data_IF_468666938198
#
_entry.id   IF_468666938198
#
_cell.length_a   1.000
_cell.length_b   1.000
_cell.length_c   1.000
_cell.angle_alpha   90.00
_cell.angle_beta   90.00
_cell.angle_gamma   90.00
#
_symmetry.space_group_name_H-M   'P 1'
#
loop_
_entity.id
_entity.type
_entity.pdbx_description
1 polymer ?
#
# COMPACT_ATOMS: atom_id res chain seq x y z
N UNK A 1 24.50 -50.09 51.61
CA UNK A 1 24.30 -51.34 50.27
C UNK A 1 23.50 -51.06 48.97
N UNK A 2 24.53 -51.29 48.16
CA UNK A 2 24.36 -51.45 46.65
C UNK A 2 23.83 -50.39 45.76
N UNK A 3 24.61 -49.57 45.19
CA UNK A 3 25.71 -49.65 44.07
C UNK A 3 24.66 -50.22 42.83
N UNK A 4 24.34 -49.49 41.65
CA UNK A 4 23.64 -50.32 40.54
C UNK A 4 24.65 -49.28 38.93
N UNK A 5 25.18 -49.52 38.96
CA UNK A 5 26.25 -48.81 37.39
C UNK A 5 25.37 -49.30 36.29
N UNK A 6 25.04 -48.52 35.17
CA UNK A 6 24.18 -48.91 34.44
C UNK A 6 25.56 -47.67 33.25
N UNK A 7 25.43 -48.35 32.02
CA UNK A 7 26.59 -48.34 31.07
C UNK A 7 27.08 -47.93 30.25
N UNK A 8 28.18 -47.24 29.92
CA UNK A 8 28.50 -46.56 28.72
C UNK A 8 28.76 -47.61 27.41
N UNK A 9 28.00 -46.74 26.85
CA UNK A 9 28.06 -47.62 25.40
C UNK A 9 28.26 -46.74 23.94
N UNK A 10 29.66 -47.63 24.15
CA UNK A 10 30.22 -46.40 22.90
C UNK A 10 29.65 -47.25 21.25
N UNK A 11 29.36 -46.28 20.65
CA UNK A 11 28.72 -46.40 18.82
C UNK A 11 29.16 -45.77 17.89
N UNK A 12 29.57 -46.16 16.88
CA UNK A 12 30.94 -45.80 16.07
C UNK A 12 30.32 -44.74 15.10
N UNK A 13 31.21 -43.64 14.70
CA UNK A 13 31.43 -43.15 13.72
C UNK A 13 31.77 -43.46 12.70
N UNK A 14 30.86 -43.31 12.00
CA UNK A 14 30.07 -43.67 10.15
C UNK A 14 30.87 -42.20 9.30
N UNK A 15 32.48 -42.66 9.58
CA UNK A 15 33.04 -41.64 8.45
C UNK A 15 32.55 -42.35 6.71
N UNK A 16 31.78 -41.73 5.85
CA UNK A 16 30.89 -42.14 5.05
C UNK A 16 32.27 -40.84 3.71
N UNK A 17 33.17 -40.82 3.22
CA UNK A 17 34.17 -40.33 2.59
C UNK A 17 33.29 -40.00 1.09
N UNK A 18 32.53 -39.26 0.84
CA UNK A 18 31.79 -39.01 -0.18
C UNK A 18 33.12 -37.91 -1.35
N UNK A 19 33.36 -38.62 -2.05
CA UNK A 19 34.43 -38.05 -2.95
C UNK A 19 33.25 -37.50 -3.91
N UNK A 20 34.10 -36.25 -4.02
CA UNK A 20 33.86 -34.76 -4.85
C UNK A 20 33.60 -35.46 -6.11
N UNK A 21 32.81 -35.21 -6.75
CA UNK A 21 32.67 -35.05 -7.84
C UNK A 21 32.74 -33.45 -8.87
N UNK A 22 33.82 -32.73 -8.34
CA UNK A 22 33.92 -31.67 -9.09
C UNK A 22 33.38 -31.86 -11.02
N UNK A 23 32.45 -31.49 -11.43
CA UNK A 23 32.02 -31.59 -12.77
C UNK A 23 32.23 -29.88 -12.91
N UNK A 24 32.93 -29.20 -13.54
CA UNK A 24 33.77 -27.60 -14.09
C UNK A 24 32.79 -27.89 -15.36
N UNK A 25 31.13 -27.97 -15.01
CA UNK A 25 30.01 -27.46 -16.06
C UNK A 25 30.72 -26.16 -16.52
N UNK A 26 30.67 -25.30 -17.54
CA UNK A 26 31.19 -24.54 -17.97
C UNK A 26 29.98 -23.59 -17.43
N UNK A 27 30.61 -22.50 -16.57
CA UNK A 27 29.89 -21.28 -15.99
C UNK A 27 29.59 -20.40 -17.00
N UNK A 28 28.11 -20.78 -17.55
CA UNK A 28 27.52 -19.78 -18.12
C UNK A 28 27.67 -19.10 -17.65
N UNK A 29 28.35 -17.66 -18.17
CA UNK A 29 28.23 -16.24 -17.91
C UNK A 29 27.11 -15.54 -17.84
N UNK A 30 25.90 -15.20 -16.86
CA UNK A 30 24.68 -15.17 -16.77
C UNK A 30 24.40 -14.20 -17.43
N UNK A 31 23.65 -14.12 -18.59
CA UNK A 31 23.08 -13.94 -19.41
C UNK A 31 23.09 -12.73 -19.26
N UNK A 32 23.41 -11.53 -19.34
CA UNK A 32 23.11 -9.93 -18.80
C UNK A 32 21.50 -9.90 -19.06
N UNK A 33 20.76 -9.70 -18.04
CA UNK A 33 19.33 -9.56 -17.62
C UNK A 33 19.07 -8.75 -18.59
N UNK A 34 18.10 -8.23 -19.43
CA UNK A 34 18.12 -6.86 -20.42
C UNK A 34 17.59 -5.87 -19.73
N UNK A 35 18.61 -4.67 -18.75
CA UNK A 35 18.69 -3.94 -18.24
C UNK A 35 17.77 -3.11 -18.62
N UNK A 36 16.88 -2.95 -17.62
CA UNK A 36 15.41 -2.32 -17.52
C UNK A 36 15.33 -0.66 -18.34
N UNK A 37 14.97 -0.24 -18.71
CA UNK A 37 15.13 1.38 -19.40
C UNK A 37 14.89 2.08 -18.19
N UNK A 38 16.34 2.56 -17.38
CA UNK A 38 16.01 3.61 -16.17
C UNK A 38 15.04 4.73 -16.89
N UNK A 39 13.60 4.74 -16.69
CA UNK A 39 13.05 6.16 -17.64
C UNK A 39 13.29 6.57 -16.13
N UNK A 40 14.27 8.01 -16.66
CA UNK A 40 13.55 9.22 -15.76
C UNK A 40 12.59 9.81 -15.60
N UNK A 41 11.15 9.88 -14.92
CA UNK A 41 10.01 9.92 -15.26
C UNK A 41 9.98 11.24 -14.58
N UNK A 42 10.13 11.89 -15.58
CA UNK A 42 9.43 13.55 -15.34
C UNK A 42 7.61 13.66 -15.26
N UNK A 43 7.38 13.44 -14.18
CA UNK A 43 5.93 13.04 -13.75
C UNK A 43 5.23 13.95 -15.06
N UNK A 44 4.89 13.92 -16.15
CA UNK A 44 3.76 14.35 -16.98
C UNK A 44 2.75 14.43 -16.70
N UNK A 45 1.61 15.24 -15.77
CA UNK A 45 0.37 15.13 -15.29
C UNK A 45 -0.64 15.15 -16.18
N UNK A 46 -0.66 13.55 -16.86
CA UNK A 46 -1.60 12.61 -17.37
C UNK A 46 -3.36 13.25 -17.33
N UNK A 47 -3.77 14.41 -18.27
CA UNK A 47 -5.11 14.71 -17.81
C UNK A 47 -6.39 13.63 -18.07
N UNK A 48 -7.00 13.50 -16.65
CA UNK A 48 -7.69 12.50 -16.58
C UNK A 48 -9.12 13.14 -17.85
N UNK A 49 -9.97 11.91 -18.27
CA UNK A 49 -11.13 11.73 -18.22
C UNK A 49 -11.94 12.65 -17.79
N UNK A 50 -13.39 13.40 -18.06
CA UNK A 50 -14.17 13.91 -17.63
C UNK A 50 -14.63 13.16 -16.64
N UNK A 51 -15.36 12.94 -15.27
CA UNK A 51 -15.52 11.97 -14.35
C UNK A 51 -14.82 10.89 -13.81
N UNK A 52 -13.34 10.72 -13.69
CA UNK A 52 -12.27 9.86 -13.64
C UNK A 52 -11.97 10.61 -12.19
N UNK A 53 -11.21 9.55 -11.42
CA UNK A 53 -10.26 9.52 -10.56
C UNK A 53 -8.68 8.96 -10.40
N UNK A 54 -8.27 9.44 -9.98
CA UNK A 54 -6.76 8.68 -9.64
C UNK A 54 -6.66 7.75 -8.53
N UNK A 55 -6.42 6.50 -8.55
CA UNK A 55 -5.98 5.59 -7.72
C UNK A 55 -4.15 5.26 -7.30
N UNK A 56 -3.93 5.31 -6.64
CA UNK A 56 -2.40 5.12 -6.08
C UNK A 56 -2.64 3.74 -5.16
N UNK A 57 -1.42 2.99 -5.61
CA UNK A 57 -0.53 1.75 -4.90
C UNK A 57 0.68 1.46 -5.32
N UNK A 58 1.94 1.52 -3.96
CA UNK A 58 3.50 2.00 -3.95
C UNK A 58 3.65 3.10 -4.94
N UNK A 59 4.43 2.50 -5.70
CA UNK A 59 4.66 4.02 -6.67
C UNK A 59 4.16 4.15 -7.83
N UNK A 60 3.14 3.32 -8.24
CA UNK A 60 1.61 3.36 -9.37
C UNK A 60 0.92 4.27 -9.33
N UNK A 61 0.27 4.92 -10.22
CA UNK A 61 -0.74 5.50 -10.39
C UNK A 61 -1.60 5.35 -11.67
N UNK A 62 -3.12 5.38 -11.45
CA UNK A 62 -4.01 5.05 -12.77
C UNK A 62 -5.29 5.44 -12.71
N UNK A 63 -6.04 5.69 -13.95
CA UNK A 63 -6.91 6.72 -13.62
C UNK A 63 -7.78 5.76 -13.96
N UNK A 64 -9.00 5.63 -13.34
CA UNK A 64 -10.22 5.22 -13.68
C UNK A 64 -11.85 6.16 -13.36
N UNK A 65 -12.97 5.65 -13.67
CA UNK A 65 -14.56 6.28 -13.46
C UNK A 65 -14.27 6.09 -12.27
N UNK A 66 -15.32 7.66 -11.92
CA UNK A 66 -15.34 8.20 -10.73
C UNK A 66 -16.55 7.16 -10.41
N UNK A 67 -17.36 6.66 -11.03
CA UNK A 67 -18.46 5.60 -10.58
C UNK A 67 -18.11 4.15 -9.67
N UNK A 68 -16.66 4.10 -10.16
CA UNK A 68 -16.05 2.63 -9.23
C UNK A 68 -15.82 2.82 -8.11
N UNK A 69 -16.37 1.66 -7.09
CA UNK A 69 -16.10 1.76 -5.88
C UNK A 69 -15.02 1.22 -5.95
N UNK A 70 -14.77 1.03 -4.08
CA UNK A 70 -13.44 0.58 -3.27
C UNK A 70 -13.47 -0.93 -2.62
N UNK A 71 -12.58 -1.71 -2.87
CA UNK A 71 -12.82 -3.23 -2.13
C UNK A 71 -11.48 -3.68 -1.69
N UNK A 72 -11.55 -4.61 -0.71
CA UNK A 72 -10.55 -4.77 0.09
C UNK A 72 -10.06 -6.51 -0.37
N UNK A 73 -8.87 -6.82 -0.25
CA UNK A 73 -8.66 -8.09 -0.41
C UNK A 73 -9.57 -9.52 0.13
N UNK A 74 -9.83 -10.36 -0.18
CA UNK A 74 -10.55 -11.68 0.59
C UNK A 74 -12.16 -11.27 -0.30
N UNK A 75 -12.26 -11.65 -1.37
CA UNK A 75 -13.30 -12.27 -1.94
C UNK A 75 -14.23 -11.56 -2.78
N UNK A 76 -13.38 -10.35 -3.38
CA UNK A 76 -13.92 -9.43 -4.67
C UNK A 76 -14.32 -10.70 -5.78
N UNK A 77 -13.96 -12.00 -6.21
CA UNK A 77 -13.96 -13.04 -6.92
C UNK A 77 -15.03 -13.81 -6.34
N UNK A 78 -14.99 -14.09 -4.87
CA UNK A 78 -16.38 -14.65 -4.78
C UNK A 78 -17.49 -14.10 -3.77
N UNK A 79 -17.62 -12.90 -3.99
CA UNK A 79 -18.89 -12.13 -3.95
C UNK A 79 -19.67 -12.09 -5.16
N UNK A 80 -20.95 -12.89 -5.09
CA UNK A 80 -21.79 -12.72 -6.20
C UNK A 80 -22.37 -11.69 -6.49
N UNK A 81 -22.34 -11.26 -5.98
CA UNK A 81 -22.84 -9.51 -6.21
C UNK A 81 -22.12 -8.25 -6.36
N UNK A 82 -20.73 -8.55 -6.90
CA UNK A 82 -19.88 -8.02 -7.54
C UNK A 82 -20.17 -7.80 -9.01
N UNK A 83 -21.76 -7.28 -9.01
CA UNK A 83 -22.09 -5.84 -10.14
C UNK A 83 -21.55 -5.17 -10.27
N UNK A 84 -21.02 -4.72 -9.18
CA UNK A 84 -20.29 -3.30 -9.46
C UNK A 84 -18.69 -3.24 -9.37
N UNK A 85 -18.32 -2.13 -10.65
CA UNK A 85 -17.26 -1.64 -11.13
C UNK A 85 -16.21 -1.38 -9.31
N UNK A 86 -15.08 -2.03 -9.43
CA UNK A 86 -14.65 -1.80 -8.15
C UNK A 86 -13.21 -1.59 -8.28
N UNK A 87 -12.47 -0.84 -7.42
CA UNK A 87 -10.32 -0.62 -7.15
C UNK A 87 -10.23 -1.44 -6.01
N UNK A 88 -9.89 -2.65 -6.10
CA UNK A 88 -9.13 -3.46 -5.06
C UNK A 88 -7.68 -3.31 -4.93
N UNK A 89 -7.40 -3.71 -3.03
CA UNK A 89 -6.02 -3.28 -3.03
C UNK A 89 -5.53 -4.30 -2.05
N UNK A 90 -4.37 -4.96 -1.94
CA UNK A 90 -4.26 -5.73 -0.60
C UNK A 90 -4.79 -5.13 0.87
N UNK A 91 -5.21 -5.89 1.84
CA UNK A 91 -5.53 -5.48 2.86
C UNK A 91 -6.00 -6.89 4.28
N UNK A 92 -6.49 -6.82 5.13
CA UNK A 92 -7.22 -7.52 5.42
C UNK A 92 -8.56 -8.10 5.16
N UNK A 93 -8.91 -9.32 5.00
CA UNK A 93 -9.82 -9.89 4.59
C UNK A 93 -10.05 -11.58 5.01
N UNK A 94 -11.00 -12.05 4.98
CA UNK A 94 -11.06 -13.21 5.30
C UNK A 94 -11.02 -13.89 4.31
N UNK A 95 -10.30 -15.22 4.77
CA UNK A 95 -9.74 -16.24 3.83
C UNK A 95 -10.66 -17.04 3.05
N UNK A 96 -11.80 -16.10 2.30
CA UNK A 96 -12.73 -17.48 1.61
C UNK A 96 -11.86 -18.26 0.74
N UNK A 97 -11.23 -19.48 0.96
CA UNK A 97 -11.47 -19.54 -0.49
C UNK A 97 -12.57 -19.92 -1.39
N UNK A 98 -12.01 -19.20 -2.55
CA UNK A 98 -13.74 -19.40 -3.61
C UNK A 98 -13.23 -20.96 -4.16
N UNK A 99 -13.60 -21.80 -4.18
CA UNK A 99 -13.95 -22.75 -4.96
C UNK A 99 -14.72 -22.43 -6.51
N UNK A 100 -14.21 -22.09 -7.53
CA UNK A 100 -14.47 -21.97 -8.80
C UNK A 100 -15.53 -21.01 -9.48
N UNK A 101 -15.79 -20.04 -8.70
CA UNK A 101 -16.28 -18.87 -9.21
C UNK A 101 -16.58 -18.59 -10.49
N UNK A 102 -17.32 -18.34 -11.64
CA UNK A 102 -17.38 -17.85 -12.98
C UNK A 102 -17.13 -16.74 -13.07
N UNK A 103 -16.40 -15.64 -12.44
CA UNK A 103 -16.64 -14.16 -12.09
C UNK A 103 -16.10 -14.01 -13.87
N UNK A 104 -16.95 -14.34 -14.62
CA UNK A 104 -16.26 -13.80 -16.29
C UNK A 104 -17.01 -12.64 -16.85
N UNK A 105 -17.95 -12.16 -15.66
CA UNK A 105 -18.31 -10.45 -16.23
C UNK A 105 -18.21 -9.63 -15.00
N UNK A 106 -17.74 -9.94 -14.14
CA UNK A 106 -17.04 -8.74 -13.47
C UNK A 106 -16.15 -7.52 -13.78
N UNK A 107 -16.63 -6.44 -13.61
CA UNK A 107 -15.51 -5.39 -14.03
C UNK A 107 -14.48 -4.62 -12.73
N UNK A 108 -13.50 -5.18 -12.82
CA UNK A 108 -12.18 -4.49 -11.75
C UNK A 108 -10.88 -4.75 -12.06
N UNK A 109 -10.63 -3.42 -11.32
CA UNK A 109 -9.05 -3.32 -11.07
C UNK A 109 -8.19 -3.64 -9.91
N UNK A 110 -7.64 -4.39 -9.91
CA UNK A 110 -7.03 -4.85 -8.54
C UNK A 110 -5.37 -4.44 -8.77
N UNK A 111 -5.08 -4.30 -7.54
CA UNK A 111 -3.46 -3.86 -7.38
C UNK A 111 -2.66 -4.71 -6.55
N UNK A 112 -1.48 -5.21 -6.73
CA UNK A 112 -0.85 -6.39 -5.93
C UNK A 112 0.88 -6.11 -6.22
N UNK A 113 1.49 -6.43 -4.65
CA UNK A 113 2.63 -6.68 -5.47
C UNK A 113 2.63 -7.90 -6.49
N UNK A 114 4.03 -7.10 -7.17
CA UNK A 114 4.59 -8.16 -8.32
C UNK A 114 4.55 -9.87 -8.58
N UNK A 115 4.79 -10.21 -6.81
CA UNK A 115 5.09 -11.77 -6.22
C UNK A 115 3.87 -12.17 -5.82
N UNK A 116 3.21 -12.79 -6.53
CA UNK A 116 2.39 -13.31 -5.80
C UNK A 116 2.21 -14.74 -5.44
N UNK A 117 2.41 -15.64 -4.00
CA UNK A 117 2.97 -16.91 -3.46
C UNK A 117 4.27 -17.07 -3.79
N UNK A 118 4.88 -18.33 -3.97
CA UNK A 118 5.96 -19.15 -4.59
C UNK A 118 6.77 -18.21 -5.70
N UNK A 119 6.82 -17.07 -6.08
CA UNK A 119 7.61 -16.96 -7.10
C UNK A 119 7.00 -16.95 -8.60
N UNK A 120 6.03 -18.05 -8.87
CA UNK A 120 5.16 -18.58 -10.51
C UNK A 120 4.39 -17.10 -10.50
N UNK A 121 4.55 -16.28 -11.52
CA UNK A 121 3.71 -15.46 -11.97
C UNK A 121 2.19 -16.32 -12.71
N UNK A 122 1.06 -15.80 -11.73
CA UNK A 122 -0.36 -16.69 -11.73
C UNK A 122 0.13 -16.63 -13.64
N UNK A 123 -0.04 -17.94 -14.32
CA UNK A 123 -0.60 -18.50 -15.58
C UNK A 123 -1.60 -17.50 -15.81
N UNK A 124 -1.99 -16.63 -16.95
CA UNK A 124 -2.90 -16.40 -17.79
C UNK A 124 -3.52 -17.06 -18.21
N UNK A 125 -4.86 -16.97 -17.36
CA UNK A 125 -5.99 -18.21 -17.90
C UNK A 125 -6.53 -17.54 -19.17
N UNK A 126 -5.95 -17.88 -20.34
CA UNK A 126 -6.35 -17.57 -21.82
C UNK A 126 -8.26 -17.65 -21.70
N UNK A 127 -8.79 -16.44 -21.57
CA UNK A 127 -10.25 -16.83 -20.90
C UNK A 127 -11.16 -15.49 -20.51
N UNK A 128 -10.98 -14.47 -21.44
CA UNK A 128 -12.12 -13.14 -21.55
C UNK A 128 -11.27 -11.88 -21.32
N UNK A 129 -12.03 -10.80 -20.60
CA UNK A 129 -11.46 -9.30 -21.19
C UNK A 129 -10.50 -9.38 -19.77
N UNK A 130 -9.47 -10.42 -19.47
CA UNK A 130 -8.43 -9.88 -18.31
C UNK A 130 -7.01 -9.84 -18.84
N UNK A 131 -6.36 -8.87 -17.83
CA UNK A 131 -5.09 -8.12 -18.64
C UNK A 131 -4.28 -8.15 -16.91
N UNK A 132 -3.34 -8.49 -17.10
CA UNK A 132 -1.92 -8.34 -15.89
C UNK A 132 -1.17 -7.74 -16.35
N UNK A 133 -0.66 -6.31 -15.84
CA UNK A 133 0.57 -5.63 -15.97
C UNK A 133 1.19 -5.44 -14.76
N UNK A 134 2.54 -5.24 -15.10
CA UNK A 134 3.70 -5.31 -14.24
C UNK A 134 4.39 -4.12 -14.30
N UNK A 135 4.59 -3.37 -13.55
CA UNK A 135 4.89 -1.71 -13.40
C UNK A 135 5.81 -1.69 -12.05
N UNK A 136 6.74 -1.76 -12.20
CA UNK A 136 7.93 -2.00 -10.78
C UNK A 136 7.55 -3.17 -10.00
N UNK A 137 7.52 -2.97 -9.25
CA UNK A 137 6.88 -3.86 -7.77
C UNK A 137 5.83 -4.46 -7.94
N UNK A 138 4.47 -3.74 -8.51
CA UNK A 138 3.21 -3.44 -8.57
C UNK A 138 2.94 -4.21 -9.87
N UNK A 139 1.73 -4.96 -9.55
CA UNK A 139 0.51 -5.91 -10.53
C UNK A 139 -0.32 -5.64 -10.43
N UNK A 140 -1.00 -5.02 -11.49
CA UNK A 140 -2.55 -4.63 -12.14
C UNK A 140 -3.12 -5.41 -12.49
N UNK A 141 -4.38 -6.48 -12.13
CA UNK A 141 -5.40 -7.41 -12.68
C UNK A 141 -6.46 -6.69 -13.10
N UNK A 142 -6.88 -6.30 -14.11
CA UNK A 142 -7.75 -5.32 -14.85
C UNK A 142 -8.60 -6.58 -15.33
N UNK A 143 -10.12 -6.47 -15.17
CA UNK A 143 -10.65 -7.38 -15.91
C UNK A 143 -11.95 -6.52 -16.40
N UNK A 144 -11.76 -5.44 -18.04
CA UNK A 144 -12.75 -4.81 -18.12
C UNK A 144 -13.09 -5.41 -20.23
N UNK A 145 -14.14 -4.77 -20.44
CA UNK A 145 -13.94 -4.45 -22.24
C UNK A 145 -12.88 -3.90 -22.49
N UNK A 146 -12.26 -4.33 -23.73
CA UNK A 146 -11.16 -3.53 -24.01
C UNK A 146 -10.92 -2.39 -24.68
N UNK A 147 -11.93 -1.43 -24.92
CA UNK A 147 -11.73 0.10 -25.29
C UNK A 147 -11.84 0.68 -23.85
N UNK A 148 -11.77 -0.19 -22.28
CA UNK A 148 -11.87 0.47 -20.95
C UNK A 148 -10.70 0.32 -20.76
N UNK A 149 -10.34 -1.29 -20.73
CA UNK A 149 -9.14 -1.16 -20.67
C UNK A 149 -7.61 -0.22 -20.91
N UNK A 150 -7.82 -0.74 -22.44
CA UNK A 150 -6.71 0.76 -23.14
C UNK A 150 -6.56 1.76 -22.81
N UNK A 151 -7.91 2.58 -22.09
CA UNK A 151 -8.20 3.67 -21.50
C UNK A 151 -7.38 3.75 -20.13
N UNK A 152 -8.14 3.16 -19.43
CA UNK A 152 -7.47 2.62 -17.70
C UNK A 152 -5.85 2.53 -18.27
N UNK A 153 -5.20 1.33 -19.01
CA UNK A 153 -4.00 0.89 -18.79
C UNK A 153 -3.38 2.18 -19.39
N UNK A 154 -3.60 3.34 -20.11
CA UNK A 154 -2.86 4.41 -20.81
C UNK A 154 -2.67 5.77 -19.95
N UNK A 155 -3.56 5.83 -18.78
CA UNK A 155 -2.96 6.44 -17.44
C UNK A 155 -1.80 5.86 -16.82
N UNK A 156 -1.72 4.75 -16.67
CA UNK A 156 -0.89 4.31 -15.93
C UNK A 156 0.43 4.71 -15.86
N UNK A 157 1.04 5.04 -14.87
CA UNK A 157 2.51 5.89 -14.74
C UNK A 157 2.84 5.22 -13.19
N UNK A 158 4.39 5.40 -13.45
CA UNK A 158 5.12 5.82 -11.81
C UNK A 158 5.12 7.00 -11.42
N UNK A 159 5.09 6.83 -10.36
CA UNK A 159 4.69 7.93 -9.13
C UNK A 159 6.16 8.10 -8.03
N UNK A 160 6.38 9.39 -7.63
CA UNK A 160 6.92 9.45 -6.51
C UNK A 160 6.11 10.18 -5.24
N UNK A 161 5.36 10.86 -5.49
CA UNK A 161 4.09 11.74 -5.03
C UNK A 161 3.09 11.57 -5.98
N UNK A 162 1.60 10.74 -5.17
CA UNK A 162 0.83 11.04 -6.02
C UNK A 162 -0.15 12.06 -6.11
N UNK A 163 -1.44 11.97 -7.25
CA UNK A 163 -2.09 13.33 -7.35
C UNK A 163 -2.74 14.13 -5.54
N UNK A 164 -3.17 13.04 -4.64
CA UNK A 164 -3.23 13.92 -3.49
C UNK A 164 -2.36 14.31 -2.21
N UNK A 165 -0.99 14.18 -3.13
CA UNK A 165 0.23 14.39 -2.80
C UNK A 165 0.70 13.65 -1.60
N UNK A 166 0.62 12.52 -1.43
CA UNK A 166 0.82 11.65 -1.10
C UNK A 166 2.02 11.11 -1.31
N UNK A 167 3.14 11.53 -0.94
CA UNK A 167 4.50 10.44 -1.48
C UNK A 167 4.36 9.23 -1.12
N UNK A 168 5.35 8.55 -1.64
CA UNK A 168 5.18 6.69 -2.24
C UNK A 168 5.74 6.36 -0.56
N UNK A 169 6.67 6.53 0.10
CA UNK A 169 6.93 6.33 0.95
C UNK A 169 7.21 8.10 1.95
N UNK A 170 6.72 7.46 3.57
CA UNK A 170 6.74 8.65 4.78
C UNK A 170 7.38 8.26 5.75
N UNK A 171 8.43 8.89 6.33
CA UNK A 171 9.01 8.48 7.35
C UNK A 171 8.19 7.79 8.82
N UNK A 172 7.12 8.25 8.86
CA UNK A 172 6.24 7.42 9.96
C UNK A 172 6.29 6.62 9.60
N UNK A 173 5.45 5.92 8.52
CA UNK A 173 5.52 4.37 8.42
C UNK A 173 6.56 3.51 8.51
N UNK A 174 7.70 3.92 8.22
CA UNK A 174 9.78 3.47 8.45
C UNK A 174 9.60 3.47 9.83
N UNK A 175 9.85 4.26 10.56
CA UNK A 175 9.89 5.28 12.17
C UNK A 175 8.46 5.01 12.48
N UNK A 176 8.12 4.56 14.16
CA UNK A 176 7.20 4.85 14.91
C UNK A 176 7.89 5.89 15.91
N UNK A 177 8.96 6.34 15.93
CA UNK A 177 9.76 7.79 16.80
C UNK A 177 9.33 8.94 15.85
N UNK A 178 9.02 8.53 14.59
CA UNK A 178 8.30 10.13 14.02
C UNK A 178 6.84 10.23 13.72
N UNK A 179 6.80 9.11 14.64
CA UNK A 179 4.33 9.73 14.91
C UNK A 179 4.91 10.96 15.77
N UNK A 180 3.99 11.88 15.85
CA UNK A 180 4.04 12.52 16.70
C UNK A 180 3.36 12.41 17.81
N UNK A 181 4.48 12.78 19.36
CA UNK A 181 3.89 12.60 20.36
C UNK A 181 2.51 13.25 20.82
N UNK A 182 2.17 14.53 20.53
CA UNK A 182 1.30 14.93 21.08
C UNK A 182 0.12 14.98 19.92
N UNK A 183 -1.33 14.53 20.22
CA UNK A 183 -2.16 15.25 19.39
C UNK A 183 -2.57 16.89 18.87
N UNK A 184 -2.48 16.97 17.59
CA UNK A 184 -3.04 18.73 17.49
C UNK A 184 -4.52 18.48 17.44
N UNK A 185 -5.04 19.41 18.33
CA UNK A 185 -6.34 19.69 18.18
C UNK A 185 -7.07 20.74 16.75
N UNK A 186 -7.78 19.69 15.79
CA UNK A 186 -8.20 19.51 14.75
C UNK A 186 -9.34 20.58 14.71
N UNK A 187 -9.77 20.85 16.16
CA UNK A 187 -11.19 21.74 15.96
C UNK A 187 -10.67 23.29 16.26
N UNK A 188 -9.22 23.70 16.39
CA UNK A 188 -8.51 24.68 15.94
C UNK A 188 -8.10 25.26 14.50
N UNK A 189 -8.48 24.50 13.79
CA UNK A 189 -8.09 24.41 11.79
C UNK A 189 -9.37 25.42 11.62
N UNK A 190 -9.36 26.30 10.72
CA UNK A 190 -9.99 27.61 10.63
C UNK A 190 -9.72 27.52 8.82
N UNK A 191 -10.76 27.57 7.93
CA UNK A 191 -10.49 27.79 5.83
C UNK A 191 -9.84 26.49 6.11
N UNK A 192 -10.09 25.47 5.99
CA UNK A 192 -9.45 23.98 5.57
C UNK A 192 -9.99 24.21 3.97
N UNK A 193 -9.05 24.13 3.25
CA UNK A 193 -9.27 24.07 1.95
C UNK A 193 -9.19 22.60 1.16
N UNK A 194 -8.09 21.59 1.74
CA UNK A 194 -7.72 20.49 1.17
C UNK A 194 -7.55 19.60 2.39
N UNK A 195 -7.84 17.96 2.12
CA UNK A 195 -7.32 17.29 3.16
C UNK A 195 -6.92 16.21 2.31
N UNK A 196 -5.94 15.51 2.89
CA UNK A 196 -5.39 14.63 1.61
C UNK A 196 -5.50 13.28 3.29
N UNK A 197 -5.94 12.25 2.71
CA UNK A 197 -5.65 10.84 3.65
C UNK A 197 -4.58 9.84 2.85
N UNK A 198 -3.73 9.79 3.19
CA UNK A 198 -2.59 8.98 2.84
C UNK A 198 -2.48 7.47 3.54
N UNK A 199 -3.04 6.42 3.04
CA UNK A 199 -2.77 5.31 3.69
C UNK A 199 -1.41 4.89 3.33
N UNK A 200 -0.66 4.41 4.35
CA UNK A 200 0.61 3.79 4.37
C UNK A 200 0.50 2.27 4.93
N UNK A 201 1.18 0.90 4.37
CA UNK A 201 1.94 0.60 4.97
C UNK A 201 3.13 0.38 6.07
N UNK A 202 2.88 -0.10 7.44
CA UNK A 202 3.61 0.22 8.04
C UNK A 202 5.19 -0.84 8.53
N UNK A 203 6.38 -0.62 8.70
CA UNK A 203 7.22 -0.83 8.83
C UNK A 203 7.00 -2.70 9.76
N UNK A 204 6.51 -2.34 10.71
CA UNK A 204 5.90 -3.25 11.55
C UNK A 204 5.00 -4.35 10.68
N UNK A 205 4.75 -4.26 9.47
CA UNK A 205 4.16 -5.79 8.71
C UNK A 205 5.10 -6.52 8.53
N UNK A 206 4.95 -7.66 8.57
CA UNK A 206 5.78 -8.66 8.13
C UNK A 206 6.30 -8.88 6.61
N UNK A 207 5.98 -7.89 6.12
CA UNK A 207 5.89 -7.93 4.49
C UNK A 207 6.98 -7.11 4.28
N UNK A 208 6.82 -5.81 5.27
CA UNK A 208 7.79 -4.50 4.96
C UNK A 208 8.82 -4.73 5.62
N UNK A 209 9.65 -5.89 6.62
CA UNK A 209 10.27 -6.35 7.22
C UNK A 209 11.43 -7.24 6.39
N UNK A 210 10.46 -8.00 5.09
CA UNK A 210 11.53 -8.57 4.03
C UNK A 210 11.42 -7.63 2.81
N UNK A 211 10.71 -6.43 2.92
CA UNK A 211 11.39 -5.40 1.49
C UNK A 211 11.77 -4.24 1.97
N UNK A 212 12.12 -4.22 3.33
CA UNK A 212 12.48 -2.87 3.83
C UNK A 212 11.37 -1.53 3.13
N UNK A 213 10.57 -1.89 2.40
CA UNK A 213 9.59 -0.59 2.07
C UNK A 213 8.54 -0.36 2.31
N UNK A 214 8.15 0.56 3.61
CA UNK A 214 6.80 1.32 3.86
C UNK A 214 6.34 2.09 2.57
N UNK A 215 4.98 1.78 2.25
CA UNK A 215 4.76 2.14 1.14
C UNK A 215 3.19 2.51 0.93
N UNK A 216 2.63 3.46 -0.18
CA UNK A 216 1.35 4.33 0.01
C UNK A 216 0.42 2.58 -0.36
N UNK A 217 -0.53 2.69 0.54
CA UNK A 217 -1.64 1.54 -0.14
C UNK A 217 -2.49 2.31 -1.12
N UNK A 218 -2.81 3.83 -0.54
CA UNK A 218 -3.79 4.13 -1.14
C UNK A 218 -4.05 6.03 -0.92
N UNK A 219 -4.25 6.61 -1.44
CA UNK A 219 -5.17 8.06 -0.94
C UNK A 219 -6.57 8.66 -1.21
N UNK A 220 -6.46 9.91 -0.58
CA UNK A 220 -8.15 10.45 -1.18
C UNK A 220 -7.92 12.32 -1.34
N UNK A 221 -8.15 13.10 -2.19
CA UNK A 221 -7.69 13.99 -1.86
C UNK A 221 -9.30 14.60 -1.71
N UNK A 222 -9.71 15.67 -0.85
CA UNK A 222 -10.45 16.54 -0.66
C UNK A 222 -10.20 17.91 -0.56
N UNK A 223 -11.41 18.82 -1.45
CA UNK A 223 -11.35 19.93 -2.00
C UNK A 223 -12.57 20.70 -0.92
N UNK A 224 -12.21 21.99 -0.71
CA UNK A 224 -13.20 23.04 -0.70
C UNK A 224 -14.26 22.34 0.40
N UNK A 225 -15.52 22.51 0.23
CA UNK A 225 -16.46 22.45 1.33
C UNK A 225 -16.54 20.44 1.68
N UNK A 226 -16.21 19.69 0.95
CA UNK A 226 -16.32 18.52 1.12
C UNK A 226 -14.83 18.11 2.34
N UNK A 227 -13.66 19.07 2.03
CA UNK A 227 -12.60 18.94 2.84
C UNK A 227 -12.89 19.53 4.64
N UNK A 228 -13.68 20.63 4.61
CA UNK A 228 -14.33 21.42 5.65
C UNK A 228 -15.30 20.28 6.13
N UNK A 229 -15.63 19.38 5.64
CA UNK A 229 -17.29 18.80 5.70
C UNK A 229 -16.56 17.67 6.43
N UNK A 230 -15.20 17.11 6.16
CA UNK A 230 -14.50 15.83 6.54
C UNK A 230 -13.44 16.18 8.12
N UNK A 231 -13.28 17.35 8.26
CA UNK A 231 -12.65 17.82 9.23
C UNK A 231 -13.76 17.81 10.35
N UNK A 232 -15.02 18.25 10.08
CA UNK A 232 -16.04 18.41 11.12
C UNK A 232 -16.41 17.09 11.39
N UNK A 233 -16.39 16.30 10.95
CA UNK A 233 -16.51 14.73 11.56
C UNK A 233 -15.56 14.13 12.03
N UNK A 234 -14.00 14.67 11.43
CA UNK A 234 -13.14 14.40 12.63
C UNK A 234 -13.43 14.49 14.17
N UNK A 235 -13.62 15.97 13.76
CA UNK A 235 -14.10 16.59 15.36
C UNK A 235 -15.40 16.11 16.22
N UNK A 236 -16.20 15.98 15.62
CA UNK A 236 -17.59 15.36 15.92
C UNK A 236 -17.44 14.37 16.33
N UNK A 237 -16.11 13.42 16.14
CA UNK A 237 -15.90 12.00 16.43
C UNK A 237 -15.64 11.70 17.71
N UNK A 238 -16.45 10.92 18.63
CA UNK A 238 -15.59 10.55 19.81
C UNK A 238 -14.54 10.62 20.28
N UNK A 239 -13.80 11.20 21.05
CA UNK A 239 -12.55 10.88 21.30
C UNK A 239 -12.50 9.33 22.47
N UNK A 240 -11.81 8.37 21.74
CA UNK A 240 -11.67 7.42 21.96
C UNK A 240 -9.86 7.11 22.36
N UNK A 241 -9.23 6.79 23.10
CA UNK A 241 -7.81 6.58 23.02
C UNK A 241 -7.87 4.95 22.44
N UNK A 242 -7.47 5.12 21.55
CA UNK A 242 -7.13 4.16 20.14
C UNK A 242 -6.06 3.09 21.53
N UNK A 243 -6.01 1.63 20.48
CA UNK A 243 -4.98 0.87 20.99
C UNK A 243 -3.68 0.90 20.73
N UNK A 244 -3.19 2.14 21.19
CA UNK A 244 -1.85 2.27 20.77
C UNK A 244 -0.16 1.79 21.87
N UNK A 245 -0.77 0.65 22.22
CA UNK A 245 -0.04 -0.41 22.98
C UNK A 245 0.78 -1.17 22.05
N UNK A 246 2.19 -1.58 22.61
CA UNK A 246 3.11 -2.54 21.66
C UNK A 246 2.81 -3.93 21.59
N UNK A 247 1.51 -3.95 22.38
CA UNK A 247 1.37 -5.33 22.76
C UNK A 247 -0.15 -6.20 22.33
N UNK A 248 -0.69 -5.66 21.03
CA UNK A 248 -1.48 -5.77 19.85
C UNK A 248 -1.03 -7.48 19.53
N UNK A 249 -1.59 -8.38 19.82
CA UNK A 249 -1.05 -9.75 19.19
C UNK A 249 -0.87 -9.77 17.37
N UNK A 250 0.10 -10.22 17.19
CA UNK A 250 0.32 -10.54 15.60
C UNK A 250 -0.61 -11.19 15.11
N UNK A 251 -1.68 -11.74 15.37
CA UNK A 251 -2.33 -13.29 15.71
C UNK A 251 -3.66 -12.96 14.05
N UNK A 252 -3.63 -11.89 14.29
CA UNK A 252 -4.71 -11.75 12.57
C UNK A 252 -4.17 -10.88 11.43
N UNK A 253 -3.61 -11.00 10.61
CA UNK A 253 -3.38 -11.08 9.17
C UNK A 253 -2.83 -9.97 8.77
N UNK A 254 -1.03 -9.87 9.80
CA UNK A 254 0.10 -9.37 8.80
C UNK A 254 0.06 -7.86 8.18
N UNK A 255 -0.76 -7.48 8.07
CA UNK A 255 -0.91 -5.59 7.45
C UNK A 255 -1.46 -4.77 7.93
N UNK A 256 -0.25 -3.95 9.16
CA UNK A 256 -0.72 -3.00 10.12
C UNK A 256 -0.44 -1.66 8.71
N UNK A 257 -1.64 -0.86 8.79
CA UNK A 257 -1.30 0.28 8.23
C UNK A 257 -1.63 1.44 8.89
N UNK A 258 -1.11 2.54 8.54
CA UNK A 258 -1.42 4.04 9.31
C UNK A 258 -1.39 5.07 8.11
N UNK A 259 -2.53 5.63 8.53
CA UNK A 259 -2.86 7.22 7.79
C UNK A 259 -2.81 8.22 8.09
N UNK A 260 -1.75 8.85 7.06
CA UNK A 260 -1.47 10.64 7.01
C UNK A 260 -2.11 11.03 6.56
N UNK A 261 -3.39 11.99 7.21
CA UNK A 261 -3.87 13.33 7.22
C UNK A 261 -2.97 14.48 6.99
N UNK A 262 -2.99 15.05 5.76
CA UNK A 262 -2.34 16.47 5.60
C UNK A 262 -3.77 17.59 5.17
N UNK A 263 -3.50 18.69 6.10
CA UNK A 263 -4.76 19.25 6.05
C UNK A 263 -3.61 20.54 5.62
N UNK A 264 -4.70 21.25 4.06
CA UNK A 264 -3.90 22.74 3.97
C UNK A 264 -5.47 23.50 4.17
N UNK A 265 -4.96 24.92 5.59
CA UNK A 265 -6.11 25.20 5.86
C UNK A 265 -5.19 27.47 5.56
N UNK A 266 -6.37 28.34 5.47
CA UNK A 266 -6.05 29.43 4.68
C UNK A 266 -5.25 30.14 6.20
N UNK A 267 -4.71 29.84 6.90
CA UNK A 267 -3.78 30.87 7.65
C UNK A 267 -2.80 29.65 8.01
N UNK A 268 -2.51 28.45 7.79
CA UNK A 268 -1.88 27.16 8.12
C UNK A 268 -1.87 26.11 7.65
N UNK A 269 -0.83 25.40 6.87
CA UNK A 269 -0.51 24.42 6.42
C UNK A 269 0.07 23.37 7.88
N UNK A 270 -0.76 21.98 8.15
CA UNK A 270 -0.20 21.32 9.10
C UNK A 270 -0.28 19.97 8.25
N UNK A 271 0.40 19.13 8.58
CA UNK A 271 0.59 18.08 8.70
C UNK A 271 0.24 16.96 9.94
N UNK A 272 -0.86 15.82 9.36
CA UNK A 272 -0.88 15.13 10.87
C UNK A 272 -0.92 14.10 10.57
N UNK A 273 -0.49 12.59 11.73
CA UNK A 273 -0.68 11.88 11.12
C UNK A 273 -1.84 10.64 11.88
N UNK A 274 -3.09 10.39 11.72
CA UNK A 274 -3.58 9.15 12.34
C UNK A 274 -3.29 7.78 11.73
N UNK A 275 -3.06 7.33 13.23
CA UNK A 275 -2.66 5.86 12.80
C UNK A 275 -3.74 4.93 13.14
N UNK A 276 -4.24 3.92 12.19
CA UNK A 276 -5.17 3.37 11.80
C UNK A 276 -4.91 2.03 12.44
N UNK A 277 -4.40 1.42 13.70
CA UNK A 277 -4.14 -0.16 14.12
C UNK A 277 -5.76 -1.24 13.77
N UNK A 278 -5.90 -2.25 12.62
CA UNK A 278 -7.31 -3.32 12.57
C UNK A 278 -7.17 -3.67 13.90
N UNK A 279 -8.54 -3.41 14.60
CA UNK A 279 -9.10 -3.97 15.73
C UNK A 279 -8.90 -5.34 16.22
N UNK A 280 -8.38 -5.77 17.45
CA UNK A 280 -8.46 -7.21 17.67
C UNK A 280 -9.70 -7.22 17.72
N UNK A 281 -10.25 -8.46 17.46
CA UNK A 281 -11.37 -9.11 17.08
C UNK A 281 -12.66 -9.05 18.44
N UNK A 282 -12.30 -8.83 19.40
CA UNK A 282 -13.36 -8.65 20.45
C UNK A 282 -14.04 -7.28 21.14
N UNK A 283 -14.12 -6.70 19.96
CA UNK A 283 -15.28 -5.48 19.68
C UNK A 283 -14.77 -4.25 18.26
N UNK A 284 -15.65 -4.49 16.97
CA UNK A 284 -15.42 -3.81 16.13
C UNK A 284 -16.02 -2.14 16.28
N UNK A 285 -15.13 -1.77 16.39
CA UNK A 285 -14.74 0.02 16.85
C UNK A 285 -13.69 0.12 15.78
N UNK A 286 -13.52 1.03 14.65
CA UNK A 286 -12.05 1.64 14.53
C UNK A 286 -11.80 2.38 14.90
N UNK A 287 -10.32 2.51 15.26
CA UNK A 287 -10.27 3.90 16.43
C UNK A 287 -9.17 4.55 15.69
N UNK A 288 -8.98 5.70 15.57
CA UNK A 288 -7.68 7.16 15.04
C UNK A 288 -7.64 7.56 15.51
N UNK A 289 -6.36 7.31 15.92
CA UNK A 289 -5.45 8.56 16.73
C UNK A 289 -4.73 9.24 15.89
N UNK A 290 -4.58 10.54 15.93
CA UNK A 290 -3.55 11.54 15.49
C UNK A 290 -2.84 12.46 15.80
N UNK A 291 -1.57 12.06 15.49
CA UNK A 291 -0.44 12.95 16.39
C UNK A 291 0.07 13.55 15.01
N UNK A 292 0.63 14.99 15.35
CA UNK A 292 1.07 15.88 14.24
C UNK A 292 2.47 16.60 14.94
N UNK A 293 2.96 16.56 13.35
CA UNK A 293 4.93 17.35 13.68
C UNK A 293 4.63 18.57 12.67
N UNK A 294 5.30 19.71 13.05
CA UNK A 294 5.41 20.83 12.54
C UNK A 294 6.39 21.00 11.19
N UNK A 295 6.18 21.01 9.96
CA UNK A 295 7.21 21.60 8.89
C UNK A 295 7.57 23.17 9.30
N UNK A 296 8.49 23.39 9.74
CA UNK A 296 8.80 24.85 9.41
C UNK A 296 9.29 25.30 7.93
N UNK A 297 8.09 25.79 7.18
CA UNK A 297 8.37 25.80 5.47
C UNK A 297 9.62 26.63 5.59
N UNK A 298 10.80 26.05 4.98
CA UNK A 298 12.11 26.79 4.51
C UNK A 298 11.76 28.32 3.45
N UNK A 299 12.11 29.20 3.61
CA UNK A 299 12.12 30.36 2.61
C UNK A 299 11.99 29.97 1.28
N UNK A 300 11.00 30.01 1.05
CA UNK A 300 10.26 30.37 -0.70
C UNK A 300 11.42 31.34 -0.93
N UNK A 301 12.62 30.84 -1.95
CA UNK A 301 13.05 31.66 -2.69
C UNK A 301 12.27 32.23 -4.47
N UNK A 302 11.34 32.71 -3.84
CA UNK A 302 10.83 33.32 -5.36
C UNK A 302 11.99 34.58 -5.73
N UNK A 303 13.03 34.46 -6.51
CA UNK A 303 14.18 34.80 -7.50
C UNK A 303 13.11 35.51 -8.17
N UNK A 304 12.22 36.86 -8.36
CA UNK A 304 11.28 37.00 -9.91
C UNK A 304 12.72 38.31 -9.85
N UNK A 305 13.99 37.50 -11.33
CA UNK A 305 14.20 38.15 -11.94
C UNK A 305 13.54 38.76 -13.00
N UNK A 306 13.31 40.13 -13.40
CA UNK A 306 12.94 40.57 -14.48
C UNK A 306 13.96 40.88 -15.03
N UNK A 307 13.87 40.37 -16.64
CA UNK A 307 14.95 41.00 -17.48
C UNK A 307 14.25 42.26 -17.87
N UNK A 308 15.07 43.42 -17.80
CA UNK A 308 14.86 44.68 -18.00
C UNK A 308 15.83 44.67 -19.71
N UNK A 309 15.31 45.57 -20.58
CA UNK A 309 15.37 45.60 -22.30
C UNK A 309 15.43 44.63 -22.82
#
# INVERSE_FOLDING_TARGET
MAIGRVAVGTLAAIVLASTAGCSDGPSASPEPRPTRPEASVASQEHPLPKGWRWESYRDVQVGVPGDWGWGTTGNAKCLEDLTDRTVGRPGVGDLLSCEDTNAKNVTFLWFSGATFGNGDPVPLREGGDREVWIIGDVALQLQARKPLQERILGTVHRIDTDYAGCPVTDPISMDPARRPPDPVDVAQLSGVTTVSACQYELAESRRVVEQNEAALVGSVLLTGADAAAAIRRVVAAPVRRGWNRATCSVDYGSNTSGVVLRIAATRASTWSTCTTTAPCADRMASTMECGFGHLRQGPSNRSSAMPTR
#
